data_IF_842332740802
#
_entry.id   IF_842332740802
#
_cell.length_a   1.000
_cell.length_b   1.000
_cell.length_c   1.000
_cell.angle_alpha   90.00
_cell.angle_beta   90.00
_cell.angle_gamma   90.00
#
_symmetry.space_group_name_H-M   'P 1'
#
loop_
_entity.id
_entity.type
_entity.pdbx_description
1 polymer ?
#
# COMPACT_ATOMS: atom_id res chain seq x y z
N UNK A 1 -43.62 54.20 -24.03
CA UNK A 1 -43.65 53.84 -24.90
C UNK A 1 -43.59 52.43 -24.83
N UNK A 2 -44.76 51.63 -24.33
CA UNK A 2 -45.19 50.85 -25.95
C UNK A 2 -44.85 48.98 -25.67
N UNK A 3 -45.59 48.06 -25.58
CA UNK A 3 -46.33 47.54 -26.37
C UNK A 3 -47.23 46.49 -25.52
N UNK A 4 -49.03 46.17 -25.84
CA UNK A 4 -49.25 45.28 -25.73
C UNK A 4 -48.88 44.25 -26.01
N UNK A 5 -49.81 43.15 -25.91
CA UNK A 5 -51.13 42.59 -26.18
C UNK A 5 -51.53 41.08 -25.31
N UNK A 6 -52.99 41.38 -25.13
CA UNK A 6 -54.16 40.15 -25.46
C UNK A 6 -54.58 39.17 -24.54
N UNK A 7 -56.16 38.83 -24.20
CA UNK A 7 -57.03 38.14 -23.35
C UNK A 7 -57.55 37.11 -24.51
N UNK A 8 -57.74 35.95 -23.89
CA UNK A 8 -59.20 35.39 -23.94
C UNK A 8 -59.15 34.42 -24.94
N UNK A 9 -59.38 33.35 -24.66
CA UNK A 9 -59.82 32.08 -24.93
C UNK A 9 -60.97 32.07 -26.08
N UNK A 10 -60.88 30.56 -26.02
CA UNK A 10 -62.25 29.56 -26.93
C UNK A 10 -62.16 28.23 -26.87
N UNK A 11 -62.94 27.77 -26.19
CA UNK A 11 -63.28 26.16 -25.67
C UNK A 11 -63.33 25.29 -27.18
N UNK A 12 -62.70 24.34 -27.44
CA UNK A 12 -63.74 23.22 -28.40
C UNK A 12 -63.39 22.38 -27.64
N UNK A 13 -64.81 21.37 -27.60
CA UNK A 13 -64.82 19.78 -27.52
C UNK A 13 -64.24 18.88 -27.86
N UNK A 14 -63.89 17.90 -27.35
CA UNK A 14 -63.18 16.65 -27.96
C UNK A 14 -64.48 15.52 -28.31
N UNK A 15 -64.73 15.66 -29.63
CA UNK A 15 -65.69 14.33 -30.15
C UNK A 15 -64.78 13.02 -30.48
N UNK A 16 -65.27 11.97 -30.02
CA UNK A 16 -64.64 10.74 -30.50
C UNK A 16 -64.21 10.35 -31.19
N UNK A 17 -62.82 10.38 -32.10
CA UNK A 17 -62.50 9.23 -33.31
C UNK A 17 -62.47 8.03 -32.34
N UNK A 18 -63.19 7.29 -32.98
CA UNK A 18 -62.56 5.75 -33.32
C UNK A 18 -61.59 5.00 -33.02
N UNK A 19 -61.76 4.43 -32.51
CA UNK A 19 -60.76 2.81 -32.65
C UNK A 19 -59.92 2.24 -33.38
N UNK A 20 -58.95 2.96 -34.09
CA UNK A 20 -58.02 2.34 -35.17
C UNK A 20 -57.36 1.76 -34.08
N UNK A 21 -56.90 0.27 -34.75
CA UNK A 21 -56.02 -0.77 -33.85
C UNK A 21 -55.11 -0.80 -34.93
N UNK A 22 -53.94 -0.01 -34.59
CA UNK A 22 -52.50 -0.11 -35.37
C UNK A 22 -51.82 -1.64 -35.19
N UNK A 23 -52.01 -2.00 -36.63
CA UNK A 23 -51.62 -3.35 -36.45
C UNK A 23 -50.29 -3.08 -35.82
N UNK A 24 -49.83 -4.61 -35.61
CA UNK A 24 -48.92 -5.26 -34.72
C UNK A 24 -47.35 -4.61 -34.68
N UNK A 25 -46.88 -4.36 -36.99
CA UNK A 25 -45.60 -4.43 -37.23
C UNK A 25 -45.45 -2.64 -36.77
N UNK A 26 -45.99 -1.98 -36.32
CA UNK A 26 -46.20 -0.18 -36.37
C UNK A 26 -45.67 0.12 -34.80
N UNK A 27 -45.38 -0.82 -33.70
CA UNK A 27 -45.16 -0.46 -32.63
C UNK A 27 -43.47 -0.58 -32.39
N UNK A 28 -43.00 0.46 -32.23
CA UNK A 28 -41.63 0.88 -32.20
C UNK A 28 -41.18 -0.25 -30.92
N UNK A 29 -40.26 -0.77 -30.84
CA UNK A 29 -39.80 -2.20 -30.06
C UNK A 29 -38.80 -1.71 -28.77
N UNK A 30 -39.67 -0.72 -28.35
CA UNK A 30 -39.60 -0.51 -26.56
C UNK A 30 -39.29 -1.58 -25.72
N UNK A 31 -38.80 -2.67 -25.75
CA UNK A 31 -38.53 -3.44 -24.79
C UNK A 31 -38.12 -2.32 -23.24
N UNK A 32 -38.64 -2.84 -22.47
CA UNK A 32 -38.37 -2.42 -21.01
C UNK A 32 -37.03 -2.38 -20.85
N UNK A 33 -36.28 -1.53 -20.83
CA UNK A 33 -34.74 -2.34 -20.17
C UNK A 33 -35.35 -2.19 -18.52
N UNK A 34 -35.02 -3.12 -18.50
CA UNK A 34 -34.99 -3.65 -17.15
C UNK A 34 -33.89 -3.03 -16.55
N UNK A 35 -34.40 -2.25 -15.49
CA UNK A 35 -33.26 -1.37 -14.36
C UNK A 35 -32.30 -2.77 -14.11
N UNK A 36 -31.40 -3.57 -14.78
CA UNK A 36 -30.68 -3.63 -14.29
C UNK A 36 -29.90 -2.69 -13.37
N UNK A 37 -30.18 -2.86 -12.20
CA UNK A 37 -29.43 -2.07 -10.94
C UNK A 37 -27.77 -3.61 -11.17
N UNK A 38 -27.07 -3.01 -11.33
CA UNK A 38 -25.99 -3.40 -11.47
C UNK A 38 -25.46 -3.33 -9.13
N UNK A 39 -26.29 -4.77 -8.69
CA UNK A 39 -26.01 -4.96 -7.38
C UNK A 39 -24.35 -5.02 -8.11
N UNK A 40 -23.89 -4.10 -7.37
CA UNK A 40 -21.94 -3.74 -7.38
C UNK A 40 -22.06 -5.15 -6.60
N UNK A 41 -20.87 -6.03 -6.78
CA UNK A 41 -21.09 -7.19 -5.50
C UNK A 41 -20.41 -6.82 -4.22
N UNK A 42 -20.98 -7.19 -3.17
CA UNK A 42 -20.88 -6.46 -1.86
C UNK A 42 -18.97 -6.34 -1.87
N UNK A 43 -18.43 -5.11 -1.53
CA UNK A 43 -17.40 -4.73 -1.55
C UNK A 43 -16.81 -6.06 -0.40
N UNK A 44 -15.71 -6.92 -1.35
CA UNK A 44 -15.28 -7.74 -0.16
C UNK A 44 -14.15 -7.21 0.60
N UNK A 45 -14.31 -6.91 2.45
CA UNK A 45 -13.03 -6.22 2.77
C UNK A 45 -11.99 -7.23 2.56
N UNK A 46 -10.92 -6.79 2.23
CA UNK A 46 -9.95 -7.20 1.75
C UNK A 46 -9.68 -8.11 3.02
N UNK A 47 -10.05 -7.86 4.60
CA UNK A 47 -9.51 -7.99 5.88
C UNK A 47 -9.79 -9.79 6.03
N UNK A 48 -11.36 -10.20 5.43
CA UNK A 48 -11.64 -11.33 5.65
C UNK A 48 -11.14 -12.98 5.17
N UNK A 49 -9.69 -12.41 4.54
CA UNK A 49 -8.52 -13.53 4.15
C UNK A 49 -7.48 -13.59 5.20
N UNK A 50 -7.49 -12.82 5.99
CA UNK A 50 -6.07 -12.66 7.30
C UNK A 50 -6.41 -13.38 8.25
N UNK A 51 -5.73 -14.62 8.85
CA UNK A 51 -5.88 -15.50 10.29
C UNK A 51 -4.78 -14.84 10.97
N UNK A 52 -5.13 -14.46 12.04
CA UNK A 52 -4.25 -13.81 13.65
C UNK A 52 -4.52 -14.91 14.03
N UNK A 53 -3.59 -15.75 14.27
CA UNK A 53 -3.37 -16.47 15.74
C UNK A 53 -2.06 -16.27 16.86
N UNK A 54 -2.36 -16.43 17.89
CA UNK A 54 -1.23 -16.20 19.08
C UNK A 54 -0.89 -17.89 19.59
N UNK A 55 0.36 -18.06 19.38
CA UNK A 55 1.13 -18.94 19.88
C UNK A 55 1.72 -18.91 20.66
N UNK A 56 2.49 -19.17 21.92
CA UNK A 56 3.16 -19.22 22.92
C UNK A 56 4.57 -19.05 22.56
N UNK A 57 5.26 -18.38 22.69
CA UNK A 57 6.91 -18.41 22.07
C UNK A 57 7.38 -19.57 22.55
N UNK A 58 8.49 -20.49 21.90
CA UNK A 58 9.12 -21.18 22.46
C UNK A 58 10.31 -20.75 23.75
N UNK A 59 10.39 -20.95 24.94
CA UNK A 59 11.13 -20.42 26.12
C UNK A 59 12.54 -20.39 25.40
N UNK A 60 13.17 -19.77 24.66
CA UNK A 60 14.81 -19.41 24.46
C UNK A 60 15.18 -19.51 25.40
N UNK A 61 15.76 -20.07 26.10
CA UNK A 61 16.38 -19.53 27.21
C UNK A 61 17.15 -18.60 27.02
N UNK A 62 16.71 -17.86 28.19
CA UNK A 62 17.90 -16.28 28.45
C UNK A 62 18.39 -16.51 28.89
N UNK A 63 19.77 -17.05 28.68
CA UNK A 63 20.93 -16.65 28.99
C UNK A 63 22.14 -15.90 28.41
N UNK A 64 20.83 -14.82 29.42
CA UNK A 64 21.59 -13.18 29.60
C UNK A 64 20.74 -12.29 30.27
N UNK A 65 21.39 -11.31 31.06
CA UNK A 65 20.78 -10.54 31.82
C UNK A 65 20.50 -9.13 30.73
N UNK A 66 19.23 -9.27 30.85
CA UNK A 66 18.68 -8.25 30.02
C UNK A 66 17.31 -7.82 29.45
N UNK A 67 17.10 -9.61 28.67
CA UNK A 67 16.47 -9.72 27.55
C UNK A 67 15.18 -9.86 27.90
N UNK A 68 14.01 -9.15 28.11
CA UNK A 68 12.35 -9.10 27.92
C UNK A 68 11.39 -9.82 27.70
N UNK A 69 11.61 -11.05 28.46
CA UNK A 69 10.79 -12.60 27.66
C UNK A 69 9.94 -11.76 27.01
N UNK A 70 9.84 -12.52 25.51
CA UNK A 70 8.51 -12.28 24.81
C UNK A 70 7.58 -13.72 25.45
N UNK A 71 6.58 -13.21 25.55
CA UNK A 71 5.45 -14.53 25.73
C UNK A 71 4.69 -15.03 24.91
N UNK A 72 4.70 -14.69 23.83
CA UNK A 72 3.57 -14.74 23.03
C UNK A 72 3.91 -14.38 21.74
N UNK A 73 3.81 -14.79 20.51
CA UNK A 73 4.06 -14.43 19.41
C UNK A 73 2.92 -14.65 18.58
N UNK A 74 3.13 -13.56 17.54
CA UNK A 74 1.95 -13.59 16.85
C UNK A 74 2.32 -13.82 15.46
N UNK A 75 1.30 -14.96 15.04
CA UNK A 75 1.58 -15.11 13.40
C UNK A 75 0.42 -14.34 12.53
N UNK A 76 0.79 -14.65 11.69
CA UNK A 76 -0.29 -13.37 10.66
C UNK A 76 -0.45 -14.28 9.25
N UNK A 77 -1.28 -14.51 8.75
CA UNK A 77 -0.91 -14.96 7.90
C UNK A 77 -2.32 -14.78 6.29
N UNK A 78 -1.68 -14.69 5.17
CA UNK A 78 -2.86 -14.66 4.24
C UNK A 78 -2.07 -14.94 2.58
N UNK A 79 -2.98 -14.17 1.77
CA UNK A 79 -2.62 -14.54 0.42
C UNK A 79 -0.53 -14.52 0.17
N UNK A 80 -0.49 -13.34 0.66
CA UNK A 80 1.31 -12.97 -0.17
C UNK A 80 2.49 -13.84 0.66
N UNK A 81 1.57 -14.59 2.17
CA UNK A 81 2.71 -14.87 2.86
C UNK A 81 2.49 -14.79 4.42
N UNK A 82 3.44 -15.37 5.27
CA UNK A 82 3.28 -15.29 6.59
C UNK A 82 4.41 -14.71 7.56
N UNK A 83 3.91 -13.61 8.26
CA UNK A 83 4.50 -12.93 9.65
C UNK A 83 4.52 -13.30 10.49
N UNK A 84 5.89 -13.24 11.31
CA UNK A 84 5.63 -13.90 12.93
C UNK A 84 6.10 -12.51 13.22
N UNK A 85 5.08 -11.78 14.68
CA UNK A 85 5.67 -10.86 15.05
C UNK A 85 6.11 -10.85 16.78
N UNK A 86 7.09 -10.78 17.01
CA UNK A 86 7.50 -10.97 18.78
C UNK A 86 6.46 -10.53 19.90
N UNK A 87 5.87 -10.75 20.36
CA UNK A 87 4.80 -9.70 21.40
C UNK A 87 5.55 -9.94 23.36
N UNK A 88 5.88 -8.41 23.61
CA UNK A 88 6.43 -8.57 24.96
C UNK A 88 5.60 -8.81 25.87
N UNK A 89 5.65 -9.40 27.43
CA UNK A 89 4.71 -10.05 28.10
C UNK A 89 3.83 -9.07 28.38
N UNK A 90 4.09 -8.10 28.77
CA UNK A 90 2.91 -6.80 29.44
C UNK A 90 1.62 -6.17 28.57
N UNK A 91 2.13 -6.98 27.28
CA UNK A 91 0.69 -7.14 26.31
C UNK A 91 -0.20 -8.28 25.98
N UNK A 92 -1.65 -7.82 26.42
CA UNK A 92 -2.71 -8.91 25.94
C UNK A 92 -3.20 -8.50 24.85
N UNK A 93 -3.50 -9.72 23.59
CA UNK A 93 -4.10 -9.93 22.49
C UNK A 93 -5.06 -10.13 22.77
N UNK A 94 -6.44 -9.24 22.90
CA UNK A 94 -7.52 -10.32 22.80
C UNK A 94 -8.48 -10.22 21.15
N UNK A 95 -8.39 -11.25 20.21
CA UNK A 95 -8.67 -11.42 19.24
C UNK A 95 -10.36 -12.21 19.50
N UNK A 96 -11.27 -11.14 18.89
CA UNK A 96 -12.66 -11.56 18.68
C UNK A 96 -13.01 -12.07 17.62
N UNK A 97 -12.86 -13.41 17.33
CA UNK A 97 -13.22 -13.94 16.21
C UNK A 97 -14.57 -13.66 15.29
N UNK A 98 -15.75 -13.18 16.23
CA UNK A 98 -17.11 -13.24 15.72
C UNK A 98 -17.21 -11.80 15.05
N UNK A 99 -16.30 -10.77 15.62
CA UNK A 99 -16.42 -9.24 14.85
C UNK A 99 -14.80 -9.23 14.25
N UNK A 100 -14.18 -10.01 13.98
CA UNK A 100 -12.69 -10.07 13.19
C UNK A 100 -12.03 -8.65 13.66
N UNK A 101 -12.01 -8.67 14.93
CA UNK A 101 -11.04 -7.33 15.86
C UNK A 101 -10.48 -7.74 16.68
N UNK A 102 -9.21 -7.55 16.42
CA UNK A 102 -8.13 -7.44 17.69
C UNK A 102 -7.72 -6.65 18.33
N UNK A 103 -8.16 -6.65 19.74
CA UNK A 103 -7.88 -5.11 20.44
C UNK A 103 -6.24 -5.48 21.76
N UNK A 104 -5.36 -4.68 21.35
CA UNK A 104 -4.54 -4.91 22.58
C UNK A 104 -4.76 -4.15 23.32
N UNK A 105 -4.14 -4.36 24.80
CA UNK A 105 -4.27 -4.12 26.09
C UNK A 105 -3.15 -4.04 26.79
N UNK A 106 -2.66 -3.14 27.73
CA UNK A 106 -1.56 -3.35 28.28
C UNK A 106 -1.93 -3.57 30.12
N UNK A 107 -0.59 -4.10 30.57
CA UNK A 107 -0.99 -4.38 31.89
C UNK A 107 -1.25 -2.97 32.67
N UNK A 108 -0.44 -2.07 32.75
CA UNK A 108 0.11 -1.14 33.27
C UNK A 108 0.24 0.42 32.22
N UNK A 109 -1.21 1.31 32.43
CA UNK A 109 -1.53 1.92 31.48
C UNK A 109 -0.61 3.63 32.22
N UNK A 110 -0.05 3.68 33.54
CA UNK A 110 0.81 4.33 33.71
C UNK A 110 1.99 4.36 33.64
N UNK A 111 2.74 3.20 33.40
CA UNK A 111 4.23 3.16 32.64
C UNK A 111 4.03 3.42 31.09
N UNK A 112 4.66 4.65 30.96
CA UNK A 112 5.21 5.66 29.83
C UNK A 112 6.05 4.31 28.60
N UNK A 113 6.70 3.63 29.52
CA UNK A 113 7.40 2.47 28.37
C UNK A 113 6.52 1.04 28.10
N UNK A 114 5.59 1.10 28.81
CA UNK A 114 4.63 -0.17 28.23
C UNK A 114 3.75 0.81 27.15
N UNK A 115 3.33 2.04 27.41
CA UNK A 115 2.13 2.95 26.69
C UNK A 115 3.21 3.43 25.27
N UNK A 116 4.47 3.34 25.15
CA UNK A 116 5.13 3.30 24.35
C UNK A 116 5.34 2.41 23.11
N UNK A 117 5.08 1.13 23.60
CA UNK A 117 5.18 -0.08 23.13
C UNK A 117 4.13 -0.79 22.46
N UNK A 118 3.11 -0.66 23.13
CA UNK A 118 1.82 -0.30 22.62
C UNK A 118 1.71 -0.01 21.52
N UNK A 119 1.70 1.21 21.33
CA UNK A 119 1.58 1.84 20.11
C UNK A 119 2.14 1.32 18.68
N UNK A 120 3.30 1.04 19.47
CA UNK A 120 4.68 0.64 18.51
C UNK A 120 3.69 -0.19 17.69
N UNK A 121 3.62 -2.00 19.00
CA UNK A 121 3.26 -3.27 18.62
C UNK A 121 1.75 -3.01 17.59
N UNK A 122 0.75 -2.58 18.04
CA UNK A 122 -0.36 -2.05 17.07
C UNK A 122 0.09 -1.50 15.62
N UNK A 123 1.19 -0.54 15.30
CA UNK A 123 1.27 -0.29 14.22
C UNK A 123 1.55 -1.23 13.32
N UNK A 124 2.73 -2.10 14.14
CA UNK A 124 3.66 -3.20 13.30
C UNK A 124 2.74 -4.11 13.21
N UNK A 125 1.46 -4.56 13.68
CA UNK A 125 0.36 -5.97 13.74
C UNK A 125 -0.03 -5.08 12.40
N UNK A 126 -0.63 -3.93 12.31
CA UNK A 126 -1.81 -3.36 11.37
C UNK A 126 -0.66 -3.87 9.83
N UNK A 127 0.62 -2.95 10.17
CA UNK A 127 1.28 -3.32 8.85
C UNK A 127 0.89 -4.31 8.19
N UNK A 128 1.70 -5.59 9.27
CA UNK A 128 1.82 -6.89 8.76
C UNK A 128 0.32 -7.25 8.40
N UNK A 129 -0.70 -7.21 9.14
CA UNK A 129 -1.57 -7.26 8.04
C UNK A 129 -2.06 -7.10 6.57
N UNK A 130 -1.88 -5.05 6.52
CA UNK A 130 -2.34 -4.72 5.16
C UNK A 130 -1.24 -5.20 4.39
N UNK A 131 0.05 -5.74 4.81
CA UNK A 131 1.26 -6.58 3.96
C UNK A 131 1.07 -7.81 3.56
N UNK A 132 0.76 -8.64 4.27
CA UNK A 132 -0.15 -10.26 4.14
C UNK A 132 -1.41 -9.78 3.21
N UNK A 133 -2.04 -9.10 3.48
CA UNK A 133 -3.28 -8.55 2.29
C UNK A 133 -3.02 -8.17 0.90
N UNK A 134 -2.59 -6.86 0.87
CA UNK A 134 -2.34 -5.82 -0.34
C UNK A 134 -0.43 -5.88 -0.54
N UNK A 135 0.21 -5.94 0.38
CA UNK A 135 1.62 -6.01 -0.15
C UNK A 135 2.08 -4.12 0.54
N UNK A 136 3.39 -4.32 0.18
CA UNK A 136 3.80 -2.95 0.54
C UNK A 136 4.50 -2.68 -0.38
N UNK A 137 3.99 -1.73 -1.08
CA UNK A 137 5.10 -0.60 -2.47
C UNK A 137 5.72 0.69 -2.01
N UNK A 138 7.23 0.44 -2.57
CA UNK A 138 7.76 1.87 -2.46
C UNK A 138 8.62 2.26 -3.76
N UNK A 139 8.54 3.43 -3.86
CA UNK A 139 8.30 3.40 -5.53
C UNK A 139 9.92 4.55 -5.09
N UNK A 140 11.15 4.25 -5.78
CA UNK A 140 12.35 5.09 -6.45
C UNK A 140 12.44 5.83 -7.24
N UNK A 141 12.22 7.17 -7.26
CA UNK A 141 12.70 8.13 -8.45
C UNK A 141 14.47 8.76 -8.46
N UNK A 142 15.05 8.49 -9.74
CA UNK A 142 16.13 9.12 -9.91
C UNK A 142 15.95 10.17 -10.31
N UNK A 143 16.44 10.88 -9.89
CA UNK A 143 16.74 12.49 -11.27
C UNK A 143 18.10 12.70 -11.30
N UNK A 144 18.69 12.68 -12.65
CA UNK A 144 19.79 12.80 -12.75
C UNK A 144 20.63 12.82 -14.21
N UNK A 145 21.44 13.55 -14.91
CA UNK A 145 21.74 13.02 -16.08
C UNK A 145 22.82 11.68 -16.16
N UNK A 146 22.49 10.80 -16.52
CA UNK A 146 22.93 9.27 -16.50
C UNK A 146 22.42 8.05 -15.79
N UNK A 147 21.64 9.17 -14.95
CA UNK A 147 21.19 7.86 -13.45
C UNK A 147 20.43 6.97 -14.04
N UNK A 148 20.62 5.75 -14.18
CA UNK A 148 19.80 4.74 -14.09
C UNK A 148 20.44 3.20 -13.47
N UNK A 149 19.33 2.63 -12.82
CA UNK A 149 18.92 1.32 -12.24
C UNK A 149 18.56 0.39 -12.88
N UNK A 150 18.99 -1.09 -12.76
CA UNK A 150 18.83 -2.10 -13.62
C UNK A 150 18.67 -3.48 -12.49
N UNK A 151 18.17 -4.32 -12.82
CA UNK A 151 18.11 -5.66 -12.15
C UNK A 151 19.12 -6.85 -12.44
N UNK A 152 19.90 -7.07 -11.92
CA UNK A 152 21.07 -8.16 -12.70
C UNK A 152 20.69 -9.32 -11.36
N UNK A 153 21.26 -10.09 -11.63
CA UNK A 153 21.21 -11.91 -11.08
C UNK A 153 22.52 -11.85 -10.41
N UNK A 154 23.31 -11.60 -10.82
CA UNK A 154 25.08 -11.79 -10.33
C UNK A 154 25.24 -10.14 -10.29
N UNK A 155 26.27 -10.18 -8.65
CA UNK A 155 27.04 -9.11 -8.47
C UNK A 155 28.51 -9.21 -8.83
N UNK A 156 29.37 -8.56 -9.18
CA UNK A 156 30.40 -8.18 -9.05
C UNK A 156 31.67 -8.06 -7.26
N UNK A 157 30.52 -6.84 -7.32
CA UNK A 157 31.08 -6.63 -6.08
C UNK A 157 30.66 -7.00 -4.64
N UNK A 158 29.56 -7.70 -4.56
CA UNK A 158 28.80 -7.93 -3.52
C UNK A 158 28.47 -9.83 -3.41
N UNK A 159 29.00 -10.48 -2.81
CA UNK A 159 28.90 -11.56 -2.45
C UNK A 159 27.00 -12.37 -1.76
N UNK A 160 26.46 -12.80 -2.67
CA UNK A 160 25.38 -13.25 -2.50
C UNK A 160 25.38 -13.96 -1.20
N UNK A 161 24.41 -13.39 -0.22
CA UNK A 161 24.05 -13.64 0.79
C UNK A 161 23.08 -15.16 1.25
N UNK A 162 22.44 -15.33 -0.23
CA UNK A 162 20.63 -16.25 -0.05
C UNK A 162 21.43 -16.94 -1.55
N UNK A 163 20.98 -18.15 -1.85
CA UNK A 163 21.00 -18.45 -3.26
C UNK A 163 19.99 -18.00 -3.85
N UNK A 164 20.59 -17.61 -5.57
CA UNK A 164 19.67 -17.24 -6.45
C UNK A 164 19.24 -15.65 -6.17
N UNK A 165 20.12 -14.84 -5.25
CA UNK A 165 19.58 -13.58 -4.53
C UNK A 165 19.95 -12.49 -6.10
N UNK A 166 18.64 -11.49 -6.03
CA UNK A 166 18.91 -10.17 -7.09
C UNK A 166 19.40 -9.39 -6.47
N UNK A 167 20.41 -8.68 -7.48
CA UNK A 167 21.23 -7.47 -7.07
C UNK A 167 20.49 -6.04 -7.48
N UNK A 168 20.51 -5.17 -7.48
CA UNK A 168 20.13 -3.72 -7.86
C UNK A 168 21.17 -3.19 -8.08
N UNK A 169 21.63 -2.88 -9.67
CA UNK A 169 23.12 -2.27 -10.00
C UNK A 169 23.03 -0.63 -10.32
N UNK A 170 23.01 0.53 -9.89
CA UNK A 170 22.74 1.53 -9.65
C UNK A 170 24.08 2.06 -10.52
N UNK A 171 23.69 3.28 -11.27
CA UNK A 171 25.07 3.75 -12.34
C UNK A 171 24.51 5.36 -11.74
N UNK A 172 24.73 5.89 -11.03
CA UNK A 172 24.53 7.14 -10.05
C UNK A 172 25.53 8.18 -10.06
N UNK A 173 26.59 8.42 -11.40
CA UNK A 173 27.90 9.15 -10.90
C UNK A 173 28.56 8.86 -10.21
N UNK A 174 29.01 7.43 -10.21
CA UNK A 174 30.21 6.95 -9.44
C UNK A 174 30.76 6.42 -10.93
N UNK A 175 32.58 6.25 -10.81
CA UNK A 175 32.96 5.24 -11.64
C UNK A 175 33.00 3.90 -11.71
N UNK A 176 32.38 3.15 -11.17
CA UNK A 176 32.10 2.06 -11.07
C UNK A 176 30.35 1.61 -10.89
N UNK A 177 29.04 0.81 -11.33
CA UNK A 177 28.54 0.35 -10.38
C UNK A 177 28.37 -0.05 -9.14
N UNK A 178 27.09 0.43 -8.53
CA UNK A 178 27.00 0.21 -7.08
C UNK A 178 25.78 -1.24 -7.24
N UNK A 179 26.52 -1.93 -6.96
CA UNK A 179 25.68 -3.20 -6.51
C UNK A 179 25.02 -3.69 -5.22
N UNK A 180 23.64 -3.82 -5.01
CA UNK A 180 23.40 -3.70 -3.66
C UNK A 180 22.17 -5.15 -3.99
N UNK A 181 22.81 -6.08 -2.72
CA UNK A 181 21.94 -7.10 -2.65
C UNK A 181 20.39 -6.78 -2.22
N UNK A 182 19.31 -7.68 -2.83
CA UNK A 182 17.93 -7.38 -2.52
C UNK A 182 17.67 -8.33 -1.13
N UNK A 183 16.82 -7.71 0.05
CA UNK A 183 16.74 -9.16 1.00
C UNK A 183 15.52 -9.77 0.62
N UNK A 184 15.94 -10.48 1.25
CA UNK A 184 14.75 -11.53 1.55
C UNK A 184 12.99 -11.53 1.76
N UNK A 185 12.20 -11.97 0.63
CA UNK A 185 11.04 -11.37 0.95
C UNK A 185 10.84 -10.21 0.65
N UNK A 186 12.01 -9.11 -0.46
CA UNK A 186 11.75 -7.70 -0.92
C UNK A 186 11.82 -7.90 -2.64
N UNK A 187 11.04 -8.25 -3.70
CA UNK A 187 10.97 -8.17 -4.77
C UNK A 187 11.37 -6.75 -5.37
N UNK A 188 12.41 -6.60 -6.54
CA UNK A 188 12.56 -5.30 -7.28
C UNK A 188 11.97 -5.55 -8.43
N UNK A 189 11.49 -4.03 -8.65
CA UNK A 189 11.06 -4.51 -10.54
C UNK A 189 11.47 -2.88 -11.06
N UNK A 190 12.04 -2.84 -12.48
CA UNK A 190 12.06 -1.76 -13.10
C UNK A 190 11.78 -1.39 -14.14
N UNK A 191 10.34 -0.56 -13.57
CA UNK A 191 9.56 -0.35 -14.63
C UNK A 191 10.06 0.73 -15.90
N UNK A 192 10.76 1.53 -15.56
CA UNK A 192 11.53 2.73 -16.07
C UNK A 192 13.07 2.31 -15.27
N UNK A 193 13.95 2.93 -16.50
CA UNK A 193 15.54 3.02 -15.77
C UNK A 193 15.91 3.84 -14.73
N UNK A 194 15.03 5.10 -14.97
CA UNK A 194 14.77 5.95 -13.70
C UNK A 194 13.84 6.04 -12.70
N UNK A 195 13.41 5.14 -12.66
CA UNK A 195 12.17 3.92 -11.37
C UNK A 195 12.59 2.98 -10.81
N UNK A 196 12.53 2.43 -9.37
CA UNK A 196 12.65 1.32 -9.00
C UNK A 196 11.46 1.32 -8.19
N UNK A 197 10.63 0.14 -8.50
CA UNK A 197 9.51 -0.43 -7.70
C UNK A 197 10.07 -1.33 -6.54
N UNK A 198 10.36 -1.38 -5.16
CA UNK A 198 10.26 -2.15 -4.46
C UNK A 198 8.69 -2.60 -3.92
N UNK A 199 8.70 -3.94 -3.78
CA UNK A 199 7.22 -4.75 -3.18
C UNK A 199 7.96 -5.94 -2.24
N UNK A 200 7.70 -5.75 -1.60
CA UNK A 200 7.24 -6.65 -0.50
C UNK A 200 6.33 -7.00 1.14
N UNK A 201 6.61 -7.95 1.25
CA UNK A 201 5.03 -8.11 2.75
C UNK A 201 5.54 -7.08 4.10
N UNK A 202 6.92 -7.36 4.07
CA UNK A 202 7.38 -6.67 5.54
C UNK A 202 7.42 -4.92 5.43
N UNK A 203 6.61 -4.12 5.80
CA UNK A 203 6.91 -2.95 5.51
C UNK A 203 8.28 -2.20 5.61
N UNK A 204 9.04 -2.81 7.21
CA UNK A 204 10.33 -2.20 7.88
C UNK A 204 11.44 -2.94 6.61
N UNK A 205 11.29 -3.75 6.34
CA UNK A 205 12.65 -4.81 5.27
C UNK A 205 11.99 -3.30 4.02
N UNK A 206 11.42 -3.80 3.21
CA UNK A 206 11.24 -3.00 1.82
C UNK A 206 11.52 -0.98 1.85
N UNK A 207 11.06 -0.62 3.56
CA UNK A 207 11.34 1.33 3.71
C UNK A 207 13.33 0.96 3.83
N UNK A 208 13.75 0.05 4.64
CA UNK A 208 15.06 -0.22 5.10
C UNK A 208 16.06 0.25 3.53
N UNK A 209 15.61 -1.25 3.05
CA UNK A 209 16.38 -1.40 1.74
C UNK A 209 16.27 0.09 0.96
N UNK A 210 15.08 0.40 0.75
CA UNK A 210 14.92 1.96 -0.02
C UNK A 210 15.60 3.25 0.42
N UNK A 211 16.15 2.97 1.79
CA UNK A 211 16.26 4.01 2.77
C UNK A 211 17.94 3.58 2.16
N UNK A 212 18.78 2.08 2.28
CA UNK A 212 20.19 1.94 1.67
C UNK A 212 20.42 2.70 0.21
N UNK A 213 19.20 2.40 -0.48
CA UNK A 213 19.87 2.78 -1.91
C UNK A 213 20.00 4.26 -2.13
N UNK A 214 19.17 4.76 -0.87
CA UNK A 214 19.06 6.49 -1.07
C UNK A 214 20.03 7.13 -0.54
N UNK A 215 20.88 6.50 0.32
CA UNK A 215 21.95 6.43 1.28
C UNK A 215 23.06 7.55 0.09
N UNK A 216 23.12 6.26 -1.66
CA UNK A 216 24.70 6.71 -2.44
C UNK A 216 23.83 7.55 -3.11
N UNK A 217 23.06 8.37 -3.28
CA UNK A 217 22.99 9.43 -3.49
C UNK A 217 21.45 10.14 -2.80
N UNK A 218 21.54 10.95 -1.30
CA UNK A 218 20.41 11.54 -1.36
C UNK A 218 20.81 12.89 -2.59
N UNK A 219 19.27 13.43 -2.29
CA UNK A 219 18.63 14.41 -2.80
C UNK A 219 19.64 16.15 -2.91
N UNK A 220 20.21 16.49 -3.49
CA UNK A 220 20.76 17.76 -3.21
C UNK A 220 20.49 18.90 -3.54
N UNK A 221 20.02 20.50 -2.59
CA UNK A 221 19.75 21.30 -2.55
C UNK A 221 19.20 22.67 -3.93
N UNK A 222 19.96 22.34 -4.90
CA UNK A 222 20.40 22.80 -5.72
C UNK A 222 19.51 22.58 -7.48
N UNK A 223 20.01 21.60 -7.27
CA UNK A 223 19.55 21.00 -8.98
C UNK A 223 18.62 19.57 -8.68
N UNK A 224 18.30 19.31 -7.54
CA UNK A 224 17.30 17.86 -6.73
C UNK A 224 18.06 17.27 -7.69
N UNK A 225 19.17 17.08 -7.99
CA UNK A 225 19.31 15.50 -8.07
C UNK A 225 20.00 14.67 -7.06
N UNK A 226 19.44 13.33 -7.34
CA UNK A 226 19.58 12.35 -6.27
C UNK A 226 18.15 11.36 -6.30
N UNK A 227 18.72 10.42 -5.68
CA UNK A 227 17.50 9.42 -5.24
C UNK A 227 16.03 9.96 -4.25
N UNK A 228 14.84 9.62 -4.85
CA UNK A 228 13.95 10.27 -3.98
C UNK A 228 12.86 8.87 -3.57
N UNK A 229 12.41 9.25 -2.85
CA UNK A 229 12.04 7.78 -1.86
C UNK A 229 9.97 8.23 -1.90
N UNK A 230 9.10 6.78 -2.36
CA UNK A 230 7.56 7.66 -2.66
C UNK A 230 7.41 8.67 -2.41
N UNK A 231 7.84 10.03 -3.35
CA UNK A 231 7.64 11.13 -4.23
C UNK A 231 8.20 12.37 -3.19
N UNK A 232 8.75 11.96 -2.57
CA UNK A 232 10.10 12.98 -1.90
C UNK A 232 10.32 13.88 -2.02
N UNK A 233 9.89 15.10 -1.75
CA UNK A 233 10.63 16.35 -2.74
C UNK A 233 11.42 17.24 -1.66
N UNK A 234 12.61 17.51 -2.45
CA UNK A 234 13.61 18.90 -1.49
C UNK A 234 12.98 20.34 -1.80
N UNK A 235 13.58 21.04 -1.07
CA UNK A 235 13.52 22.54 -1.56
C UNK A 235 14.74 22.96 -2.44
N UNK A 236 14.32 24.00 -3.47
CA UNK A 236 15.40 23.92 -4.37
C UNK A 236 15.90 25.41 -3.71
N UNK A 237 16.91 25.49 -3.37
CA UNK A 237 17.66 26.97 -3.14
C UNK A 237 17.97 27.71 -4.08
N UNK A 238 18.14 28.63 -4.83
CA UNK A 238 18.29 29.43 -5.78
C UNK A 238 19.43 30.07 -6.06
N UNK A 239 20.32 29.52 -7.20
CA UNK A 239 21.77 30.29 -7.25
C UNK A 239 22.31 31.80 -7.05
N UNK A 240 23.01 32.11 -6.35
CA UNK A 240 23.09 33.18 -6.14
C UNK A 240 24.34 34.00 -7.66
N UNK A 241 23.31 34.08 -8.36
CA UNK A 241 23.72 34.95 -10.16
C UNK A 241 24.64 36.44 -9.55
N UNK A 242 25.74 36.35 -9.01
CA UNK A 242 26.67 37.46 -9.27
C UNK A 242 26.87 38.00 -10.78
#
# INVERSE_FOLDING_TARGET
>A
MSFLPQRCARQLLREPFQRRSLPLFLTPAFSPLASNASLLPPRRNPVSEVSLSLIDAPNAGAQGRGKSASKVSAHIKGPKGELTLDIPSFLTVNHDTVSQKATLSIIDPEDPHQRAMWGTIRAHIQNHITGVSEGHICILSMVGVGYRATIETTATTVTPTYPGQKFVSLKVGFSHPIELGIPEGVEASTPQPTRILLEGVEKQKVTQFAAQIREWRRPEPYKGKGIFVNGETIKLKAKKIK
#
